data_IF_555589785201
#
_entry.id   IF_555589785201
#
_cell.length_a   1.000
_cell.length_b   1.000
_cell.length_c   1.000
_cell.angle_alpha   90.00
_cell.angle_beta   90.00
_cell.angle_gamma   90.00
#
_symmetry.space_group_name_H-M   'P 1'
#
loop_
_entity.id
_entity.type
_entity.pdbx_description
1 polymer ?
#
# COMPACT_ATOMS: atom_id res chain seq x y z
N UNK A 1 7.45 14.28 8.97
CA UNK A 1 7.84 13.39 7.98
C UNK A 1 5.87 12.44 7.56
N UNK A 2 5.60 14.07 6.34
CA UNK A 2 4.20 13.04 5.84
C UNK A 2 4.58 12.39 4.87
N UNK A 3 2.52 11.14 4.67
CA UNK A 3 3.46 10.27 3.66
C UNK A 3 3.54 10.44 1.96
N UNK A 4 3.26 12.14 1.84
CA UNK A 4 3.92 12.51 0.48
C UNK A 4 5.27 12.83 0.80
N UNK A 5 6.03 12.47 1.43
CA UNK A 5 7.51 12.66 1.46
C UNK A 5 8.17 11.56 0.86
N UNK A 6 7.33 10.45 0.65
CA UNK A 6 7.46 8.96 0.66
C UNK A 6 7.82 9.20 -1.29
N UNK A 7 7.17 9.82 -1.94
CA UNK A 7 7.04 9.90 -3.05
C UNK A 7 8.34 9.65 -3.70
N UNK A 8 7.98 8.41 -5.01
CA UNK A 8 9.12 8.00 -5.55
C UNK A 8 10.35 6.96 -4.48
N UNK A 9 9.86 6.72 -3.24
CA UNK A 9 11.06 5.41 -2.56
C UNK A 9 10.11 4.69 -2.22
N UNK A 10 11.46 3.33 -1.85
CA UNK A 10 11.10 2.32 -2.17
C UNK A 10 10.39 2.32 -0.51
N UNK A 11 9.27 1.81 -0.26
CA UNK A 11 8.17 1.53 1.14
C UNK A 11 8.17 0.11 1.37
N UNK A 12 8.00 -0.22 2.43
CA UNK A 12 6.98 -0.96 2.76
C UNK A 12 5.91 -0.82 3.64
N UNK A 13 4.57 -1.72 2.94
CA UNK A 13 3.80 -0.72 3.52
C UNK A 13 2.64 -1.84 4.27
N UNK A 14 2.07 -1.90 5.59
CA UNK A 14 1.24 -2.94 5.73
C UNK A 14 -0.42 -2.47 5.87
N UNK A 15 -0.86 -3.33 5.16
CA UNK A 15 -2.71 -3.14 5.32
C UNK A 15 -3.18 -4.05 6.33
N UNK A 16 -4.51 -3.96 6.91
CA UNK A 16 -5.10 -4.60 7.72
C UNK A 16 -5.75 -5.93 7.71
N UNK A 17 -5.54 -6.83 8.14
CA UNK A 17 -5.09 -8.10 8.01
C UNK A 17 -7.27 -8.78 8.15
N UNK A 18 -7.78 -7.79 8.75
CA UNK A 18 -9.21 -8.67 9.04
C UNK A 18 -9.91 -7.72 7.27
N UNK A 19 -9.31 -6.93 7.13
CA UNK A 19 -9.75 -6.33 5.45
C UNK A 19 -9.77 -7.27 3.87
N UNK A 20 -8.15 -7.35 4.18
CA UNK A 20 -7.87 -8.90 3.44
C UNK A 20 -8.57 -9.71 3.70
N UNK A 21 -9.03 -10.57 4.83
CA UNK A 21 -9.68 -11.75 4.90
C UNK A 21 -10.87 -12.12 4.14
N UNK A 22 -11.86 -10.93 3.67
CA UNK A 22 -13.41 -10.43 3.65
C UNK A 22 -12.90 -10.30 1.80
N UNK A 23 -11.76 -9.58 1.59
CA UNK A 23 -12.06 -9.43 0.15
C UNK A 23 -11.54 -10.75 -0.24
N UNK A 24 -12.64 -11.57 -1.23
CA UNK A 24 -12.80 -12.98 -1.35
C UNK A 24 -11.83 -12.94 -2.71
N UNK A 25 -11.91 -11.65 -3.37
CA UNK A 25 -10.93 -11.86 -5.03
C UNK A 25 -9.56 -11.08 -4.93
N UNK A 26 -8.84 -10.88 -3.44
CA UNK A 26 -7.50 -10.96 -3.60
C UNK A 26 -6.51 -12.36 -3.43
N UNK A 27 -5.82 -12.92 -4.72
CA UNK A 27 -4.94 -13.69 -4.36
C UNK A 27 -3.91 -13.71 -3.99
N UNK A 28 -3.50 -12.69 -3.27
CA UNK A 28 -2.69 -12.31 -2.44
C UNK A 28 -3.34 -11.92 -1.16
N UNK A 29 -2.86 -13.28 0.13
CA UNK A 29 -3.40 -12.28 1.04
C UNK A 29 -2.31 -11.66 2.50
N UNK A 30 -1.28 -11.54 1.61
CA UNK A 30 -0.03 -10.89 2.54
C UNK A 30 -0.84 -9.40 2.94
N UNK A 31 -0.39 -9.22 3.79
CA UNK A 31 -0.67 -7.65 4.72
C UNK A 31 0.35 -6.78 4.31
N UNK A 32 1.48 -7.27 3.50
CA UNK A 32 2.79 -6.48 3.65
C UNK A 32 3.18 -6.56 1.94
N UNK A 33 3.38 -5.31 2.17
CA UNK A 33 3.67 -4.80 0.45
C UNK A 33 4.95 -3.54 0.43
N UNK A 34 5.76 -4.75 -0.54
CA UNK A 34 6.76 -3.85 -1.04
C UNK A 34 7.16 -3.17 -2.12
N UNK A 35 7.07 -1.68 -2.07
CA UNK A 35 7.04 -1.06 -3.70
C UNK A 35 8.10 0.50 -3.80
N UNK A 36 7.81 0.57 -4.97
CA UNK A 36 7.65 2.67 -4.74
C UNK A 36 6.52 3.05 -4.60
N UNK A 37 6.30 4.05 -3.28
CA UNK A 37 5.58 4.65 -3.35
C UNK A 37 5.09 5.79 -4.42
N UNK A 38 3.89 5.57 -5.29
CA UNK A 38 3.62 6.93 -6.32
C UNK A 38 2.42 7.93 -5.99
N UNK A 39 2.22 8.02 -4.41
CA UNK A 39 1.49 9.03 -4.02
C UNK A 39 -0.30 8.51 -4.16
N UNK A 40 -0.89 9.30 -3.31
CA UNK A 40 -2.35 8.85 -2.72
C UNK A 40 -3.40 10.26 -3.36
N UNK A 41 -4.69 9.62 -3.61
CA UNK A 41 -5.52 11.04 -3.41
C UNK A 41 -6.13 10.73 -1.65
N UNK A 42 -7.49 11.19 -1.75
CA UNK A 42 -8.11 11.11 -0.50
C UNK A 42 -8.63 9.59 0.13
N UNK A 43 -8.94 8.79 -1.14
CA UNK A 43 -9.55 7.54 -0.71
C UNK A 43 -8.49 6.10 -1.07
N UNK A 44 -7.53 6.18 -1.77
CA UNK A 44 -6.52 5.47 -2.32
C UNK A 44 -4.82 6.09 -1.74
N UNK A 45 -4.13 5.09 -2.28
CA UNK A 45 -2.98 4.56 -2.01
C UNK A 45 -1.99 4.23 -3.28
N UNK A 46 -0.97 4.68 -3.89
CA UNK A 46 -0.52 3.73 -5.51
C UNK A 46 0.87 3.50 -4.75
N UNK A 47 0.80 2.28 -4.67
CA UNK A 47 2.51 1.29 -4.70
C UNK A 47 2.91 0.77 -6.20
N UNK A 48 3.79 1.17 -6.91
CA UNK A 48 4.38 0.27 -7.77
C UNK A 48 5.27 -0.89 -7.62
N UNK A 49 4.68 -1.92 -7.55
CA UNK A 49 5.14 -3.41 -7.42
C UNK A 49 5.38 -4.08 -8.61
N UNK A 50 7.08 -4.26 -8.92
CA UNK A 50 7.57 -4.64 -10.06
C UNK A 50 7.25 -3.57 -11.38
N UNK A 51 6.13 -4.01 -12.01
CA UNK A 51 5.72 -3.16 -13.25
C UNK A 51 4.06 -2.82 -12.95
N UNK A 52 3.70 -3.05 -11.85
CA UNK A 52 1.99 -3.26 -12.08
C UNK A 52 2.10 -1.81 -10.72
N UNK A 53 0.90 -0.82 -11.19
CA UNK A 53 0.65 0.11 -9.62
C UNK A 53 -0.65 -1.06 -9.45
N UNK A 54 -0.67 -0.59 -8.11
CA UNK A 54 -1.55 -1.64 -7.32
C UNK A 54 -1.99 -0.42 -6.19
N UNK A 55 -3.57 0.01 -6.21
CA UNK A 55 -4.26 0.80 -5.08
C UNK A 55 -4.84 0.14 -4.09
N UNK A 56 -4.22 0.28 -3.10
CA UNK A 56 -4.76 -0.11 -1.19
C UNK A 56 -5.63 1.57 -1.17
N UNK A 57 -7.09 1.33 -0.71
CA UNK A 57 -7.56 2.02 0.35
C UNK A 57 -7.10 2.38 1.48
N UNK A 58 -6.50 3.93 1.75
CA UNK A 58 -6.50 4.26 3.08
C UNK A 58 -6.60 3.84 4.27
N UNK A 59 -8.05 3.62 4.12
CA UNK A 59 -8.83 3.40 5.32
C UNK A 59 -7.97 2.21 5.67
N UNK A 60 -7.39 0.89 4.77
CA UNK A 60 -7.05 -0.08 4.94
C UNK A 60 -5.68 0.03 5.55
N UNK A 61 -4.80 1.23 4.87
CA UNK A 61 -3.13 1.23 5.34
C UNK A 61 -3.26 1.45 6.71
N UNK A 62 -2.18 0.28 7.45
CA UNK A 62 -1.91 0.47 9.28
C UNK A 62 -0.11 1.23 8.95
N UNK A 63 0.39 1.10 8.43
CA UNK A 63 1.54 2.07 8.34
C UNK A 63 2.20 2.11 6.59
N UNK A 64 3.13 2.92 6.93
CA UNK A 64 3.93 2.98 5.23
C UNK A 64 5.31 3.52 6.28
N UNK A 65 6.66 2.56 5.77
CA UNK A 65 7.90 2.66 6.16
C UNK A 65 8.92 2.77 4.91
N UNK A 66 9.94 3.85 5.15
CA UNK A 66 11.04 3.67 4.35
C UNK A 66 11.78 2.41 4.72
N UNK A 67 12.69 2.21 3.15
CA UNK A 67 13.15 1.00 3.03
C UNK A 67 14.69 1.30 2.77
#
# INVERSE_FOLDING_TARGET
MTIADFKGKAVHMKTNEQTNKHASNMKDRSCHYYGIYSGHDETFMYLKIEKKTVCFPISNVVFVEEV
#
